data_IF_063461723186
#
_entry.id   IF_063461723186
#
_cell.length_a   1.000
_cell.length_b   1.000
_cell.length_c   1.000
_cell.angle_alpha   90.00
_cell.angle_beta   90.00
_cell.angle_gamma   90.00
#
_symmetry.space_group_name_H-M   'P 1'
#
loop_
_entity.id
_entity.type
_entity.pdbx_description
1 polymer ?
#
# COMPACT_ATOMS: atom_id res chain seq x y z
N UNK A 1 6.69 11.05 3.00
CA UNK A 1 6.09 12.27 3.44
C UNK A 1 4.40 12.18 2.74
N UNK A 2 4.48 12.32 1.45
CA UNK A 2 2.87 12.63 1.66
C UNK A 2 1.97 11.05 1.23
N UNK A 3 2.50 10.00 1.24
CA UNK A 3 1.71 8.61 1.35
C UNK A 3 1.48 8.26 2.93
N UNK A 4 1.97 8.73 3.92
CA UNK A 4 1.90 8.30 5.14
C UNK A 4 1.08 10.27 5.99
N UNK A 5 0.97 10.48 5.52
CA UNK A 5 0.66 12.37 6.05
C UNK A 5 -0.85 12.07 5.66
N UNK A 6 -0.88 11.76 4.18
CA UNK A 6 -2.30 11.50 3.43
C UNK A 6 -2.85 10.36 4.14
N UNK A 7 -2.46 9.34 4.32
CA UNK A 7 -3.24 8.01 5.12
C UNK A 7 -3.91 8.46 6.72
N UNK A 8 -2.28 9.42 7.27
CA UNK A 8 -3.08 9.75 8.38
C UNK A 8 -4.11 10.80 8.56
N UNK A 9 -4.32 11.67 7.47
CA UNK A 9 -5.35 12.47 7.49
C UNK A 9 -6.60 11.96 6.86
N UNK A 10 -6.81 11.29 6.20
CA UNK A 10 -7.67 10.16 6.17
C UNK A 10 -8.25 9.58 7.17
N UNK A 11 -7.42 8.72 7.93
CA UNK A 11 -8.11 7.78 9.55
C UNK A 11 -8.46 9.21 9.79
N UNK A 12 -7.91 9.92 10.17
CA UNK A 12 -9.02 11.23 11.32
C UNK A 12 -10.32 11.77 10.43
N UNK A 13 -9.87 11.89 9.29
CA UNK A 13 -11.12 13.17 8.37
C UNK A 13 -12.47 11.62 8.28
N UNK A 14 -12.33 10.02 8.57
CA UNK A 14 -12.93 9.15 8.37
C UNK A 14 -13.58 8.56 9.73
N UNK A 15 -12.99 9.07 11.49
CA UNK A 15 -13.03 8.14 11.91
C UNK A 15 -14.65 7.93 12.57
N UNK A 16 -15.30 8.95 12.53
CA UNK A 16 -16.52 8.80 12.77
C UNK A 16 -17.77 7.99 11.67
N UNK A 17 -16.80 8.18 10.62
CA UNK A 17 -17.96 7.73 9.13
C UNK A 17 -18.12 6.13 9.41
N UNK A 18 -19.70 6.12 8.22
CA UNK A 18 -20.04 4.69 8.62
C UNK A 18 -19.57 4.36 7.49
N UNK A 19 -17.94 4.11 7.03
CA UNK A 19 -17.50 3.21 6.03
C UNK A 19 -17.87 2.01 5.54
N UNK A 20 -17.80 1.52 4.71
CA UNK A 20 -17.78 0.35 4.47
C UNK A 20 -16.40 -0.83 4.02
N UNK A 21 -15.48 0.45 4.05
CA UNK A 21 -14.17 -0.02 3.94
C UNK A 21 -13.40 1.40 3.82
N UNK A 22 -11.90 1.22 4.39
CA UNK A 22 -10.70 1.81 4.16
C UNK A 22 -9.46 1.07 3.54
N UNK A 23 -9.66 1.14 2.08
CA UNK A 23 -8.56 0.91 1.51
C UNK A 23 -7.37 0.75 1.69
N UNK A 24 -6.14 0.79 1.33
CA UNK A 24 -4.67 1.26 1.76
C UNK A 24 -4.17 0.60 1.05
N UNK A 25 -3.27 0.88 -0.51
CA UNK A 25 -2.67 0.50 -1.37
C UNK A 25 -1.05 0.77 -0.65
N UNK A 26 -0.81 -0.50 -0.44
CA UNK A 26 0.94 -0.38 0.22
C UNK A 26 1.74 -1.33 -1.09
N UNK A 27 2.62 -1.84 -0.32
CA UNK A 27 3.89 -2.57 -1.27
C UNK A 27 3.79 -3.77 -0.35
N UNK A 28 4.28 -4.89 -1.08
CA UNK A 28 5.36 -6.27 -0.77
C UNK A 28 6.91 -5.72 0.03
N UNK A 29 7.01 -4.64 -0.47
CA UNK A 29 8.26 -3.95 -0.09
C UNK A 29 8.24 -3.46 1.65
N UNK A 30 7.02 -3.64 2.14
CA UNK A 30 7.14 -3.14 3.72
C UNK A 30 7.28 -4.21 4.17
N UNK A 31 7.52 -5.39 3.96
CA UNK A 31 7.66 -6.26 4.63
C UNK A 31 8.46 -7.21 4.11
N UNK A 32 9.02 -6.96 3.03
CA UNK A 32 10.22 -8.06 2.46
C UNK A 32 11.16 -7.05 2.41
N UNK A 33 10.79 -5.27 2.01
CA UNK A 33 11.99 -4.31 2.16
C UNK A 33 12.39 -4.58 0.54
N UNK A 34 13.16 -3.78 -0.11
CA UNK A 34 13.64 -3.27 -1.60
C UNK A 34 14.48 -2.43 -1.36
N UNK A 35 15.83 -3.00 -1.93
CA UNK A 35 16.95 -2.20 -1.96
C UNK A 35 17.40 -1.28 -2.80
N UNK A 36 17.57 -0.33 -1.88
CA UNK A 36 17.53 1.38 -2.53
C UNK A 36 16.04 1.89 -2.30
N UNK A 37 15.24 1.20 -1.50
CA UNK A 37 14.31 1.64 -1.08
C UNK A 37 13.28 2.23 -0.34
N UNK A 38 14.45 2.04 0.91
CA UNK A 38 14.29 2.46 2.67
C UNK A 38 13.04 3.45 2.62
N UNK A 39 12.56 4.43 2.14
CA UNK A 39 12.04 5.31 2.13
C UNK A 39 10.50 5.16 1.78
N UNK A 40 10.37 4.45 0.47
CA UNK A 40 9.22 3.72 -0.19
C UNK A 40 8.93 2.31 1.08
N UNK A 41 9.48 1.65 1.43
CA UNK A 41 9.15 0.30 2.26
C UNK A 41 8.72 0.84 3.84
N UNK A 42 9.49 2.62 3.99
CA UNK A 42 8.92 2.72 5.52
C UNK A 42 7.57 3.68 5.26
N UNK A 43 7.76 3.94 4.26
CA UNK A 43 6.02 4.98 3.59
C UNK A 43 4.91 3.95 3.58
N UNK A 44 5.16 2.36 3.45
CA UNK A 44 4.12 1.39 2.69
C UNK A 44 3.95 0.82 4.12
N UNK A 45 4.68 0.77 5.16
CA UNK A 45 4.89 0.03 6.72
C UNK A 45 3.69 0.60 6.97
N UNK A 46 3.70 2.35 7.41
CA UNK A 46 2.66 3.50 8.24
C UNK A 46 1.50 2.21 7.46
N UNK A 47 1.09 2.33 6.57
CA UNK A 47 -0.17 1.91 5.53
C UNK A 47 -0.53 0.65 6.27
N UNK A 48 0.20 -0.26 6.55
CA UNK A 48 0.46 -1.54 7.26
C UNK A 48 0.04 -1.25 8.68
N UNK A 49 0.63 -0.26 9.15
CA UNK A 49 0.48 -0.36 10.68
C UNK A 49 -0.82 0.64 10.88
N UNK A 50 -1.34 1.40 9.77
CA UNK A 50 -2.44 2.48 10.48
C UNK A 50 -3.53 1.41 10.01
N UNK A 51 -3.74 0.40 8.92
CA UNK A 51 -4.76 -0.47 9.01
C UNK A 51 -5.47 -1.48 10.08
N UNK A 52 -3.93 -1.73 10.81
CA UNK A 52 -4.10 -3.04 11.98
C UNK A 52 -4.63 -2.02 13.03
N UNK A 53 -4.08 -0.48 13.92
CA UNK A 53 -4.67 0.56 14.12
C UNK A 53 -6.24 0.47 14.02
N UNK A 54 -6.79 1.25 12.84
CA UNK A 54 -7.99 1.03 13.15
C UNK A 54 -8.63 0.08 12.89
N UNK A 55 -8.49 -1.23 12.64
CA UNK A 55 -9.13 -2.37 13.43
C UNK A 55 -9.03 -3.16 14.68
N UNK A 56 -7.92 -2.88 15.44
CA UNK A 56 -7.70 -2.45 16.89
C UNK A 56 -9.08 -1.18 17.79
N UNK A 57 -9.32 -0.54 17.14
CA UNK A 57 -10.16 0.52 17.37
C UNK A 57 -11.61 0.34 16.94
N UNK A 58 -11.70 -1.00 16.38
CA UNK A 58 -12.85 -1.72 15.84
C UNK A 58 -13.84 -0.79 14.35
N UNK A 59 -12.68 -0.19 13.72
CA UNK A 59 -12.76 0.51 12.47
C UNK A 59 -12.65 -0.27 11.60
N UNK A 60 -12.81 -0.27 10.31
CA UNK A 60 -12.64 -0.58 8.95
C UNK A 60 -11.58 0.21 8.76
N UNK A 61 -10.50 -1.17 7.88
CA UNK A 61 -8.72 -0.86 7.69
C UNK A 61 -8.74 -2.18 6.98
N UNK A 62 -7.98 -2.26 6.13
CA UNK A 62 -7.42 -2.80 4.69
C UNK A 62 -6.22 -2.22 4.36
N UNK A 63 -4.59 -2.70 4.60
CA UNK A 63 -3.31 -2.80 3.63
C UNK A 63 -3.14 -3.70 2.85
N UNK A 64 -3.23 -3.27 1.43
CA UNK A 64 -2.70 -4.69 0.47
C UNK A 64 -0.97 -4.65 0.33
N UNK A 65 -0.29 -4.78 -0.01
CA UNK A 65 0.86 -5.18 -0.12
C UNK A 65 1.44 -5.73 -1.50
N UNK A 66 0.76 -4.72 -2.54
CA UNK A 66 0.94 -5.20 -3.71
C UNK A 66 2.22 -5.45 -4.80
N UNK A 67 2.14 -6.59 -5.37
CA UNK A 67 3.51 -6.85 -6.20
C UNK A 67 3.57 -6.14 -7.39
N UNK A 68 4.19 -6.40 -8.32
CA UNK A 68 4.67 -5.48 -9.27
C UNK A 68 2.83 -5.56 -10.22
N UNK A 69 2.80 -4.45 -11.37
CA UNK A 69 1.56 -4.57 -11.96
C UNK A 69 2.30 -4.51 -13.47
N UNK A 70 1.72 -5.06 -14.44
CA UNK A 70 2.06 -5.27 -15.86
C UNK A 70 1.84 -3.97 -16.83
N UNK A 71 0.31 -3.31 -16.47
CA UNK A 71 -0.17 -2.03 -16.69
C UNK A 71 0.86 -1.58 -16.55
N UNK A 72 1.90 -0.72 -17.16
CA UNK A 72 3.09 0.73 -16.89
C UNK A 72 1.74 2.12 -16.84
N UNK A 73 2.06 2.92 -15.83
CA UNK A 73 1.58 3.86 -15.61
C UNK A 73 2.54 5.09 -15.88
N UNK A 74 2.79 6.15 -15.98
CA UNK A 74 3.20 7.35 -16.40
C UNK A 74 4.35 7.32 -15.01
N UNK A 75 3.33 6.65 -13.53
CA UNK A 75 4.35 6.64 -12.44
C UNK A 75 5.07 5.24 -12.16
N UNK A 76 4.63 4.60 -12.96
CA UNK A 76 5.37 2.81 -13.10
C UNK A 76 6.54 3.14 -13.84
N UNK A 77 6.83 3.81 -14.60
CA UNK A 77 7.44 4.19 -15.93
C UNK A 77 9.32 4.18 -15.87
N UNK A 78 9.56 4.98 -14.47
CA UNK A 78 11.04 5.36 -14.16
C UNK A 78 11.42 4.07 -13.30
N UNK A 79 10.22 3.06 -12.71
CA UNK A 79 10.52 2.00 -11.68
C UNK A 79 11.17 0.84 -12.18
N UNK A 80 12.60 0.57 -12.59
CA UNK A 80 12.84 -0.33 -13.18
C UNK A 80 13.53 -1.65 -11.91
N UNK A 81 12.36 -2.66 -11.94
CA UNK A 81 12.37 -2.96 -10.89
C UNK A 81 13.21 -3.97 -10.91
N UNK A 82 13.76 -3.90 -9.55
CA UNK A 82 15.11 -4.97 -9.11
C UNK A 82 13.73 -6.50 -9.03
N UNK A 83 14.68 -7.61 -9.55
CA UNK A 83 13.88 -8.66 -9.56
C UNK A 83 14.09 -9.38 -7.89
N UNK A 84 13.25 -8.57 -7.24
CA UNK A 84 13.07 -9.32 -5.82
C UNK A 84 12.06 -10.37 -6.17
N UNK A 85 12.05 -11.45 -5.40
CA UNK A 85 11.80 -13.02 -5.25
C UNK A 85 10.19 -12.81 -5.40
N UNK A 86 9.67 -13.35 -6.67
CA UNK A 86 8.73 -14.86 -6.26
C UNK A 86 7.52 -14.72 -7.42
N UNK A 87 7.05 -13.19 -7.80
CA UNK A 87 5.53 -13.39 -8.58
C UNK A 87 6.11 -12.30 -9.40
N UNK A 88 5.34 -13.20 -11.22
CA UNK A 88 5.22 -12.23 -11.87
C UNK A 88 4.78 -10.80 -11.74
N UNK A 89 4.47 -9.92 -12.72
CA UNK A 89 3.59 -8.54 -12.73
C UNK A 89 2.80 -9.33 -12.83
N UNK A 90 1.51 -8.56 -12.17
CA UNK A 90 0.13 -8.85 -12.15
C UNK A 90 -0.56 -7.70 -13.12
N UNK A 91 -1.46 -8.82 -14.32
CA UNK A 91 -2.22 -8.04 -14.74
C UNK A 91 -3.21 -7.21 -13.78
N UNK A 92 -3.72 -6.34 -14.49
CA UNK A 92 -5.61 -5.87 -13.97
C UNK A 92 -6.26 -6.41 -13.78
N UNK A 93 -6.51 -7.75 -14.20
CA UNK A 93 -7.33 -8.72 -14.24
C UNK A 93 -7.00 -9.45 -12.86
N UNK A 94 -5.60 -9.72 -12.74
CA UNK A 94 -5.32 -10.55 -11.53
C UNK A 94 -5.01 -9.92 -10.51
N UNK A 95 -5.04 -8.38 -10.19
CA UNK A 95 -5.30 -8.04 -9.38
C UNK A 95 -6.75 -7.02 -9.13
N UNK A 96 -7.15 -7.50 -9.65
CA UNK A 96 -9.12 -6.89 -9.13
C UNK A 96 -9.49 -8.38 -8.83
N UNK A 97 -9.19 -9.44 -9.37
CA UNK A 97 -9.83 -10.49 -9.04
C UNK A 97 -10.29 -11.01 -7.01
#
# INVERSE_FOLDING_TARGET
RPKADAALALHELTRDLDLAALVLFSSGAAQFGAAGQANYAAANAVLDALAAERRNEGLPGLSIGWGLWEERSEMTAAVTAGRGAGAGALTSAEGLA
#
